data_IF_960793729931
#
_entry.id   IF_960793729931
#
_cell.length_a   1.000
_cell.length_b   1.000
_cell.length_c   1.000
_cell.angle_alpha   90.00
_cell.angle_beta   90.00
_cell.angle_gamma   90.00
#
_symmetry.space_group_name_H-M   'P 1'
#
loop_
_entity.id
_entity.type
_entity.pdbx_description
1 polymer ?
#
# COMPACT_ATOMS: atom_id res chain seq x y z
N UNK A 1 -2.57 11.83 20.23
CA UNK A 1 -2.36 12.26 19.01
C UNK A 1 -2.01 11.17 17.99
N UNK A 2 -3.30 10.41 17.87
CA UNK A 2 -3.57 8.98 17.38
C UNK A 2 -4.13 8.60 15.77
N UNK A 3 -4.00 9.83 14.63
CA UNK A 3 -4.59 9.93 13.69
C UNK A 3 -5.11 9.00 12.20
N UNK A 4 -4.08 8.23 12.29
CA UNK A 4 -3.69 7.27 11.57
C UNK A 4 -2.88 7.77 10.66
N UNK A 5 -2.55 6.76 9.41
CA UNK A 5 -1.77 7.15 8.19
C UNK A 5 -2.18 8.31 6.84
N UNK A 6 -3.59 7.97 6.99
CA UNK A 6 -4.02 8.39 6.25
C UNK A 6 -5.17 10.04 6.39
N UNK A 7 -4.46 10.70 7.54
CA UNK A 7 -5.23 11.98 7.78
C UNK A 7 -4.31 12.50 6.97
N UNK A 8 -4.15 13.35 6.44
CA UNK A 8 -2.69 14.47 5.37
C UNK A 8 -3.87 15.72 6.25
N UNK A 9 -4.63 15.83 6.68
CA UNK A 9 -4.90 17.19 6.70
C UNK A 9 -4.50 17.57 8.45
N UNK A 10 -4.42 15.94 8.79
CA UNK A 10 -3.80 16.73 10.32
C UNK A 10 -2.21 17.04 9.91
N UNK A 11 -1.38 16.28 9.39
CA UNK A 11 0.09 16.59 8.76
C UNK A 11 -0.01 17.95 8.11
N UNK A 12 -0.74 18.39 7.39
CA UNK A 12 -0.71 19.80 7.15
C UNK A 12 -0.61 20.65 7.95
N UNK A 13 -1.94 20.13 9.04
CA UNK A 13 -2.04 21.07 10.04
C UNK A 13 -1.18 21.69 10.64
N UNK A 14 -0.32 20.66 11.26
CA UNK A 14 0.80 20.48 12.28
C UNK A 14 1.96 21.21 11.65
N UNK A 15 2.26 20.67 10.29
CA UNK A 15 3.19 21.67 9.20
C UNK A 15 2.92 23.34 9.66
N UNK A 16 1.47 23.68 8.73
CA UNK A 16 1.48 24.57 9.45
C UNK A 16 0.91 25.74 10.20
N UNK A 17 1.09 25.12 11.48
CA UNK A 17 1.24 25.91 13.27
C UNK A 17 2.56 25.43 13.92
N UNK A 18 3.79 25.30 12.74
CA UNK A 18 4.92 25.72 13.08
C UNK A 18 5.39 24.02 13.88
N UNK A 19 4.50 23.11 14.09
CA UNK A 19 4.47 21.90 14.74
C UNK A 19 5.59 21.16 14.03
N UNK A 20 6.79 20.50 14.59
CA UNK A 20 7.54 19.81 13.58
C UNK A 20 7.15 18.21 13.35
N UNK A 21 7.14 18.42 12.21
CA UNK A 21 7.11 16.88 10.98
C UNK A 21 8.19 16.42 10.03
N UNK A 22 8.26 15.41 9.81
CA UNK A 22 9.23 14.53 8.86
C UNK A 22 8.92 13.96 7.87
N UNK A 23 9.59 14.13 6.84
CA UNK A 23 9.29 13.09 5.81
C UNK A 23 9.76 12.03 6.09
N UNK A 24 8.98 10.80 5.62
CA UNK A 24 9.64 9.30 5.92
C UNK A 24 9.18 8.38 5.15
N UNK A 25 10.69 7.62 5.20
CA UNK A 25 10.12 6.35 4.00
C UNK A 25 9.09 5.97 3.95
N UNK A 26 8.34 5.37 2.86
CA UNK A 26 7.57 4.41 2.90
C UNK A 26 7.59 3.24 1.91
N UNK A 27 6.39 3.10 0.92
CA UNK A 27 6.10 1.62 0.01
C UNK A 27 5.24 2.46 -0.42
N UNK A 28 5.43 2.07 -2.26
CA UNK A 28 4.61 2.20 -2.96
C UNK A 28 4.28 1.46 -4.05
N UNK A 29 3.01 0.70 -4.26
CA UNK A 29 3.00 -0.37 -5.69
C UNK A 29 1.73 -0.27 -6.58
N UNK A 30 1.50 -1.57 -6.38
CA UNK A 30 -0.06 -2.17 -7.22
C UNK A 30 -0.41 -3.15 -6.15
N UNK A 31 -1.99 -3.44 -6.29
CA UNK A 31 -2.90 -4.56 -5.67
C UNK A 31 -2.45 -5.41 -6.61
N UNK A 32 -2.35 -6.74 -6.72
CA UNK A 32 -2.39 -7.97 -7.46
C UNK A 32 -3.20 -8.86 -6.62
N UNK A 33 -3.91 -9.39 -7.39
CA UNK A 33 -5.77 -9.96 -7.26
C UNK A 33 -4.92 -11.39 -8.33
N UNK A 34 -5.46 -12.79 -7.63
CA UNK A 34 -5.23 -13.77 -8.48
C UNK A 34 -6.65 -14.47 -8.05
N UNK A 35 -6.84 -15.41 -8.84
CA UNK A 35 -8.08 -16.86 -8.17
C UNK A 35 -7.60 -17.42 -7.30
N UNK A 36 -7.99 -17.56 -6.03
CA UNK A 36 -8.14 -18.04 -4.59
C UNK A 36 -7.26 -19.47 -4.79
N UNK A 37 -8.01 -20.37 -5.50
CA UNK A 37 -7.64 -21.50 -6.47
C UNK A 37 -6.66 -21.55 -6.63
N UNK A 38 -5.55 -21.05 -7.88
CA UNK A 38 -4.33 -20.97 -7.79
C UNK A 38 -3.36 -20.51 -7.08
N UNK A 39 -3.81 -19.96 -6.11
CA UNK A 39 -2.55 -19.69 -5.02
C UNK A 39 -2.80 -20.55 -3.88
N UNK A 40 -3.91 -21.44 -3.75
CA UNK A 40 -4.49 -23.08 -2.87
C UNK A 40 -2.79 -23.91 -4.00
N UNK A 41 -3.62 -23.80 -5.05
CA UNK A 41 -2.45 -25.17 -6.13
C UNK A 41 -1.16 -24.58 -5.79
N UNK A 42 -0.92 -23.77 -5.93
CA UNK A 42 0.79 -23.12 -5.38
C UNK A 42 1.09 -23.42 -3.86
N UNK A 43 0.78 -22.97 -3.20
CA UNK A 43 0.52 -23.34 -1.92
C UNK A 43 0.87 -24.66 -1.38
N UNK A 44 -0.30 -25.41 -1.78
CA UNK A 44 -0.39 -26.63 -1.29
C UNK A 44 0.53 -27.65 -2.45
N UNK A 45 1.07 -27.47 -3.06
CA UNK A 45 1.63 -28.34 -3.97
C UNK A 45 0.64 -28.71 -4.84
N UNK A 46 -0.40 -28.77 -5.39
CA UNK A 46 -1.33 -28.96 -6.49
C UNK A 46 -2.31 -29.73 -5.66
N UNK A 47 -2.29 -29.85 -4.41
CA UNK A 47 -3.76 -30.13 -3.58
C UNK A 47 -5.07 -29.00 -3.65
N UNK A 48 -6.13 -29.68 -3.83
CA UNK A 48 -6.69 -28.38 -3.06
C UNK A 48 -7.34 -27.98 -1.70
N UNK A 49 -7.30 -27.02 -1.64
CA UNK A 49 -7.75 -26.37 -0.44
C UNK A 49 -9.10 -26.65 -0.14
N UNK A 50 -9.38 -27.91 1.09
CA UNK A 50 -10.28 -28.34 1.42
C UNK A 50 -11.17 -28.16 2.40
N UNK A 51 -12.41 -28.68 3.16
CA UNK A 51 -12.50 -28.72 4.36
C UNK A 51 -11.56 -28.71 5.92
N UNK A 52 -10.06 -29.02 5.38
CA UNK A 52 -9.29 -29.29 6.84
C UNK A 52 -7.91 -27.99 6.36
N UNK A 53 -8.31 -27.53 5.20
CA UNK A 53 -7.19 -26.61 4.30
C UNK A 53 -7.81 -25.39 4.32
N UNK A 54 -7.12 -23.92 5.02
CA UNK A 54 -7.58 -22.95 4.77
C UNK A 54 -7.58 -22.21 3.57
N UNK A 55 -8.07 -20.43 2.70
CA UNK A 55 -7.69 -20.26 1.94
C UNK A 55 -5.80 -19.78 1.65
N UNK A 56 -5.07 -20.61 0.68
CA UNK A 56 -3.77 -20.21 1.03
C UNK A 56 -3.37 -18.56 1.02
N UNK A 57 -2.45 -18.76 2.02
CA UNK A 57 -1.41 -17.37 1.53
C UNK A 57 -0.10 -17.35 1.59
N UNK A 58 0.25 -16.08 1.14
CA UNK A 58 1.78 -16.08 0.61
C UNK A 58 2.34 -14.96 1.44
N UNK A 59 3.36 -15.34 1.00
CA UNK A 59 4.61 -14.21 1.63
C UNK A 59 5.67 -13.80 1.15
N UNK A 60 6.19 -12.82 -0.01
CA UNK A 60 7.16 -12.97 -0.91
C UNK A 60 8.03 -12.15 -0.75
N UNK A 61 9.25 -11.60 -1.05
CA UNK A 61 10.07 -10.77 -1.13
C UNK A 61 11.21 -10.94 -2.05
N UNK A 62 11.95 -9.58 -2.57
CA UNK A 62 12.63 -9.80 -3.73
C UNK A 62 13.54 -8.54 -3.47
N UNK A 63 14.79 -8.58 -3.85
CA UNK A 63 15.61 -7.19 -3.97
C UNK A 63 15.92 -7.44 -5.51
N UNK A 64 15.82 -5.55 -5.88
CA UNK A 64 16.10 -5.44 -7.06
C UNK A 64 16.87 -3.94 -6.99
N UNK A 65 17.75 -3.71 -7.69
CA UNK A 65 18.44 -2.92 -8.00
C UNK A 65 18.68 -1.95 -6.47
N UNK A 66 18.83 -2.92 -5.55
CA UNK A 66 19.17 -2.55 -4.05
C UNK A 66 18.05 -2.32 -3.57
N UNK A 67 16.93 -1.77 -3.66
CA UNK A 67 15.12 -2.13 -3.35
C UNK A 67 14.64 -2.99 -3.29
N UNK A 68 14.27 -3.03 -1.26
CA UNK A 68 13.30 -4.26 -1.52
C UNK A 68 11.64 -4.14 -2.46
N UNK A 69 11.58 -5.38 -2.83
CA UNK A 69 10.26 -5.35 -3.75
C UNK A 69 9.56 -6.54 -2.81
N UNK A 70 8.45 -6.16 -2.51
CA UNK A 70 8.00 -7.50 -1.34
C UNK A 70 6.35 -7.45 -1.35
N UNK A 71 5.83 -8.15 -1.05
CA UNK A 71 3.89 -8.47 -0.76
C UNK A 71 3.49 -7.79 0.76
N UNK A 72 3.00 -6.91 -0.08
CA UNK A 72 2.44 -6.45 2.05
C UNK A 72 0.70 -6.82 2.08
N UNK A 73 0.35 -6.98 3.10
CA UNK A 73 -1.21 -7.24 3.30
C UNK A 73 -1.98 -8.30 2.78
N UNK A 74 -1.45 -9.36 2.42
CA UNK A 74 -1.95 -10.54 1.78
C UNK A 74 -3.48 -10.86 2.61
N UNK A 75 -4.24 -11.31 1.49
CA UNK A 75 -5.56 -10.61 1.80
C UNK A 75 -6.24 -12.03 0.98
N UNK A 76 -5.90 -13.92 1.40
CA UNK A 76 -6.72 -14.34 1.13
C UNK A 76 -8.21 -14.89 1.10
N UNK A 77 -9.00 -15.45 0.65
CA UNK A 77 -10.92 -15.04 -0.22
C UNK A 77 -11.06 -14.17 0.34
N UNK A 78 -10.37 -13.22 -0.28
CA UNK A 78 -10.43 -11.29 -0.37
C UNK A 78 -10.92 -10.59 -0.91
N UNK A 79 -11.16 -9.33 -0.42
CA UNK A 79 -11.47 -8.24 -1.70
C UNK A 79 -10.57 -7.17 -1.82
N UNK A 80 -10.30 -6.93 -3.33
CA UNK A 80 -9.91 -5.26 -3.25
C UNK A 80 -10.75 -4.11 -2.92
N UNK A 81 -10.31 -3.15 -1.86
CA UNK A 81 -11.67 -1.90 -1.77
C UNK A 81 -10.68 -0.60 -2.50
N UNK A 82 -11.52 0.24 -2.41
CA UNK A 82 -11.11 1.83 -2.44
C UNK A 82 -10.42 2.07 -1.15
N UNK A 83 -9.66 2.91 -1.06
CA UNK A 83 -9.24 3.81 0.54
C UNK A 83 -9.05 4.92 0.41
N UNK A 84 -9.23 5.39 -1.06
CA UNK A 84 -8.71 7.56 -1.03
C UNK A 84 -9.79 8.08 -0.12
N UNK A 85 -8.92 9.24 0.94
CA UNK A 85 -9.60 9.95 1.69
C UNK A 85 -9.86 11.17 1.62
N UNK A 86 -9.12 11.65 0.16
CA UNK A 86 -9.21 13.06 -0.99
C UNK A 86 -10.11 12.79 -1.91
N UNK A 87 -10.99 13.50 -2.83
CA UNK A 87 -11.07 13.70 -3.71
C UNK A 87 -10.26 13.81 -4.78
N UNK A 88 -10.73 13.13 -5.96
CA UNK A 88 -9.73 13.05 -7.21
C UNK A 88 -8.61 12.45 -6.68
N UNK A 89 -8.51 11.53 -5.92
CA UNK A 89 -7.12 10.09 -5.96
C UNK A 89 -8.41 9.10 -6.36
N UNK A 90 -6.98 7.89 -6.41
CA UNK A 90 -7.33 6.68 -6.63
C UNK A 90 -6.16 5.64 -5.61
N UNK A 91 -6.98 5.34 -4.53
CA UNK A 91 -6.10 4.37 -3.46
C UNK A 91 -6.74 2.28 -3.77
N UNK A 92 -6.16 2.12 -3.44
CA UNK A 92 -6.28 0.32 -3.83
C UNK A 92 -5.64 -0.09 -2.17
N UNK A 93 -6.30 -0.86 -1.32
CA UNK A 93 -6.38 -1.94 -0.17
C UNK A 93 -6.62 -2.69 -0.33
N UNK A 94 -6.97 -3.88 0.81
CA UNK A 94 -7.50 -4.95 0.64
C UNK A 94 -8.10 -5.23 1.83
N UNK A 95 -8.84 -6.25 1.60
CA UNK A 95 -9.20 -7.33 3.51
C UNK A 95 -9.98 -8.26 2.93
N UNK A 96 -9.68 -9.43 3.82
CA UNK A 96 -10.49 -11.02 3.88
C UNK A 96 -11.67 -10.61 5.31
N UNK A 97 -12.85 -11.15 4.34
CA UNK A 97 -13.82 -11.49 5.16
C UNK A 97 -13.85 -12.57 6.22
N UNK A 98 -14.65 -12.51 7.23
CA UNK A 98 -14.12 -13.60 8.28
C UNK A 98 -13.31 -15.33 8.09
N UNK A 99 -14.61 -15.24 7.02
CA UNK A 99 -14.84 -16.52 6.61
C UNK A 99 -13.80 -16.74 5.20
N UNK A 100 -13.66 -15.81 5.07
CA UNK A 100 -12.25 -16.18 3.75
C UNK A 100 -12.47 -16.35 2.62
N UNK A 101 -14.17 -16.49 2.46
CA UNK A 101 -14.51 -17.13 0.89
C UNK A 101 -14.86 -16.56 -0.31
N UNK A 102 -14.23 -15.38 -0.47
CA UNK A 102 -14.24 -14.65 -1.50
C UNK A 102 -13.08 -15.64 -2.67
N UNK A 103 -13.81 -15.52 -4.10
CA UNK A 103 -13.28 -16.34 -4.98
C UNK A 103 -11.88 -15.92 -5.24
N UNK A 104 -11.06 -14.53 -4.78
CA UNK A 104 -9.68 -14.17 -5.11
C UNK A 104 -9.21 -14.09 -3.52
N UNK A 105 -7.43 -14.28 -4.08
CA UNK A 105 -6.73 -13.63 -3.12
C UNK A 105 -5.82 -12.97 -3.92
N UNK A 106 -5.74 -11.31 -2.68
CA UNK A 106 -4.91 -10.66 -3.04
C UNK A 106 -4.01 -10.31 -2.03
N UNK A 107 -2.97 -9.34 -2.60
CA UNK A 107 -1.65 -8.45 -2.17
C UNK A 107 -1.01 -7.30 -2.42
N UNK A 108 -0.71 -6.62 -1.97
CA UNK A 108 -0.39 -4.99 -1.74
C UNK A 108 1.28 -5.93 -2.92
N UNK A 109 2.00 -5.46 -3.72
CA UNK A 109 2.95 -5.74 -3.90
C UNK A 109 3.84 -4.58 -4.36
N UNK A 110 4.60 -4.02 -3.22
CA UNK A 110 5.11 -2.58 -3.34
C UNK A 110 6.52 -2.74 -3.33
N UNK A 111 6.97 -1.23 -3.69
CA UNK A 111 8.60 -0.82 -4.01
C UNK A 111 8.94 -0.06 -2.64
N UNK A 112 10.14 -0.30 -1.73
CA UNK A 112 11.11 0.50 -0.75
C UNK A 112 11.37 2.25 -1.39
N UNK A 113 10.26 3.20 -0.91
CA UNK A 113 10.51 4.67 -1.50
C UNK A 113 11.73 5.64 -0.51
N UNK A 114 12.42 5.70 -0.94
CA UNK A 114 13.26 6.63 0.50
C UNK A 114 13.88 7.79 -0.18
N UNK A 115 14.60 8.39 0.44
CA UNK A 115 14.55 10.44 0.45
C UNK A 115 15.20 10.56 -0.82
N UNK A 116 15.90 9.94 -1.52
CA UNK A 116 16.07 10.69 -2.63
C UNK A 116 14.80 10.14 -4.22
N UNK A 117 14.17 9.27 -3.30
CA UNK A 117 12.90 9.24 -4.62
C UNK A 117 12.06 9.90 -4.77
N UNK A 118 11.95 10.54 -3.88
CA UNK A 118 11.16 11.85 -3.97
C UNK A 118 11.91 13.52 -3.80
N UNK A 119 13.13 13.31 -4.14
CA UNK A 119 14.43 14.50 -4.70
C UNK A 119 13.59 16.03 -5.35
N UNK A 120 12.66 15.72 -6.15
CA UNK A 120 12.26 17.08 -7.01
C UNK A 120 10.84 17.32 -5.90
N UNK A 121 10.72 16.61 -4.78
CA UNK A 121 9.67 17.31 -4.02
C UNK A 121 10.01 18.27 -2.91
N UNK A 122 11.10 18.21 -2.50
CA UNK A 122 12.35 18.84 -2.10
C UNK A 122 11.14 20.60 -1.22
N UNK A 123 11.22 21.30 -2.24
CA UNK A 123 10.68 22.18 -2.54
C UNK A 123 9.46 22.23 -0.90
N UNK A 124 8.49 21.26 -1.10
CA UNK A 124 7.80 20.94 0.21
C UNK A 124 7.85 20.93 1.59
N UNK A 125 9.28 20.53 1.89
CA UNK A 125 10.27 20.22 3.11
C UNK A 125 9.51 18.95 3.47
N UNK A 126 9.16 19.30 5.00
CA UNK A 126 9.03 18.17 5.55
C UNK A 126 7.33 17.35 4.85
N UNK A 127 6.58 17.97 4.19
CA UNK A 127 5.70 17.14 3.44
C UNK A 127 6.11 16.60 2.04
N UNK A 128 7.63 16.45 2.20
CA UNK A 128 7.55 16.31 0.09
C UNK A 128 7.57 14.87 0.02
N UNK A 129 7.50 14.01 0.84
CA UNK A 129 6.63 12.17 1.05
C UNK A 129 5.93 12.29 0.49
N UNK A 130 4.59 13.03 1.25
CA UNK A 130 3.28 12.92 1.25
C UNK A 130 2.95 13.62 -0.14
N UNK A 131 3.25 14.74 -0.77
CA UNK A 131 3.08 15.30 -1.74
C UNK A 131 3.57 14.41 -3.12
N UNK A 132 4.60 13.59 -2.60
CA UNK A 132 5.44 12.73 -3.81
C UNK A 132 3.88 11.24 -4.19
N UNK A 133 3.68 11.05 -2.67
CA UNK A 133 2.46 10.36 -2.71
C UNK A 133 1.07 10.45 -3.37
N UNK A 134 1.05 11.57 -2.78
CA UNK A 134 -0.72 12.41 -3.37
C UNK A 134 -0.54 12.79 -4.92
N UNK A 135 0.41 12.99 -5.44
CA UNK A 135 0.49 12.74 -6.54
C UNK A 135 0.39 12.08 -7.64
N UNK A 136 0.98 10.70 -7.38
CA UNK A 136 0.77 9.08 -7.78
C UNK A 136 -0.56 8.71 -8.07
N UNK A 137 -1.57 9.34 -6.71
CA UNK A 137 -2.83 8.40 -6.62
C UNK A 137 -3.41 9.60 -7.19
N UNK A 138 -3.39 11.12 -7.60
CA UNK A 138 -4.09 11.97 -8.33
C UNK A 138 -3.76 11.65 -9.68
N UNK A 139 -3.11 11.22 -10.07
CA UNK A 139 -2.30 10.74 -11.67
C UNK A 139 -3.04 9.26 -11.78
N UNK A 140 -3.27 8.37 -10.96
CA UNK A 140 -4.07 6.97 -10.95
C UNK A 140 -5.20 7.60 -11.32
N UNK A 141 -6.05 8.02 -10.48
CA UNK A 141 -7.35 8.69 -10.31
C UNK A 141 -7.64 9.48 -12.20
N UNK A 142 -6.60 10.69 -12.73
CA UNK A 142 -6.98 11.23 -14.01
C UNK A 142 -6.53 10.44 -15.04
N UNK A 143 -6.36 9.32 -14.85
CA UNK A 143 -5.84 8.13 -15.81
C UNK A 143 -7.23 7.51 -16.45
N UNK A 144 -8.09 7.31 -15.50
CA UNK A 144 -9.60 6.93 -15.73
C UNK A 144 -10.67 7.61 -15.23
N UNK A 145 -10.75 8.10 -14.74
CA UNK A 145 -12.16 9.09 -13.91
C UNK A 145 -11.99 10.62 -14.60
N UNK A 146 -12.17 10.33 -16.08
CA UNK A 146 -11.89 12.01 -16.68
C UNK A 146 -13.16 12.47 -16.57
N UNK A 147 -13.73 13.62 -15.54
CA UNK A 147 -14.67 14.17 -15.14
C UNK A 147 -15.73 13.65 -14.46
N UNK A 148 -15.43 12.42 -14.14
CA UNK A 148 -16.33 11.92 -12.59
C UNK A 148 -15.74 11.80 -11.98
N UNK A 149 -16.78 11.69 -10.63
CA UNK A 149 -16.46 11.80 -9.05
C UNK A 149 -16.02 10.35 -8.45
N UNK A 150 -16.14 9.20 -9.67
CA UNK A 150 -15.98 8.18 -9.44
C UNK A 150 -14.75 7.76 -8.73
N UNK A 151 -14.76 6.27 -8.38
CA UNK A 151 -13.63 5.81 -8.02
C UNK A 151 -12.89 4.92 -8.74
N UNK A 152 -12.73 4.89 -10.22
CA UNK A 152 -12.50 3.74 -10.79
C UNK A 152 -10.72 3.44 -10.91
N UNK A 153 -10.56 2.64 -10.51
CA UNK A 153 -9.36 1.79 -10.75
C UNK A 153 -8.45 1.54 -12.03
N UNK A 154 -7.29 1.86 -12.36
CA UNK A 154 -6.77 1.73 -13.43
C UNK A 154 -5.96 0.19 -13.34
N UNK A 155 -5.62 -0.78 -14.36
CA UNK A 155 -5.34 -2.10 -14.25
C UNK A 155 -4.67 -2.56 -15.33
N UNK A 156 -4.59 -3.78 -15.56
CA UNK A 156 -3.87 -4.42 -16.51
C UNK A 156 -3.74 -5.79 -15.92
N UNK A 157 -3.69 -6.69 -16.61
CA UNK A 157 -3.24 -8.26 -16.82
C UNK A 157 -1.99 -8.33 -16.35
N UNK A 158 -1.68 -9.10 -15.22
CA UNK A 158 -0.02 -8.75 -14.51
C UNK A 158 0.49 -9.34 -15.55
N UNK A 159 0.24 -10.51 -16.59
CA UNK A 159 1.56 -10.87 -17.50
C UNK A 159 1.73 -9.25 -18.74
N UNK A 160 0.74 -8.52 -19.02
CA UNK A 160 0.73 -7.74 -20.06
C UNK A 160 1.34 -5.95 -19.19
N UNK A 161 1.22 -6.25 -18.00
CA UNK A 161 2.27 -4.87 -17.11
C UNK A 161 3.96 -5.55 -17.16
N UNK A 162 3.90 -6.83 -16.87
CA UNK A 162 5.01 -7.10 -16.98
C UNK A 162 6.00 -7.16 -18.43
N UNK A 163 5.28 -7.41 -18.94
CA UNK A 163 5.59 -6.76 -20.93
C UNK A 163 5.62 -5.80 -21.29
N UNK A 164 4.92 -4.82 -20.31
CA UNK A 164 4.61 -3.41 -20.65
C UNK A 164 4.11 -3.20 -22.12
N UNK A 165 2.78 -3.89 -22.41
CA UNK A 165 1.91 -3.95 -23.21
C UNK A 165 0.36 -3.64 -22.89
N UNK A 166 -0.27 -3.09 -23.74
CA UNK A 166 -1.85 -2.52 -22.84
C UNK A 166 -2.17 -3.95 -22.92
N UNK A 167 -3.39 -4.26 -22.06
CA UNK A 167 -4.18 -5.08 -21.95
C UNK A 167 -5.85 -4.75 -22.80
N UNK A 168 -6.06 -5.62 -23.76
CA UNK A 168 -7.32 -5.72 -24.07
C UNK A 168 -8.47 -5.67 -23.91
N UNK A 169 -8.52 -6.74 -23.10
CA UNK A 169 -9.65 -6.92 -21.62
C UNK A 169 -8.82 -7.29 -20.61
N UNK A 170 -9.59 -7.35 -19.28
CA UNK A 170 -9.10 -7.46 -17.88
C UNK A 170 -9.86 -8.34 -17.64
N UNK A 171 -9.24 -9.47 -16.64
CA UNK A 171 -9.96 -10.95 -15.66
C UNK A 171 -11.01 -10.29 -14.83
N UNK A 172 -11.99 -10.48 -14.14
CA UNK A 172 -12.82 -10.48 -12.84
C UNK A 172 -12.29 -10.16 -12.20
N UNK A 173 -12.12 -8.86 -11.68
CA UNK A 173 -11.88 -8.37 -9.96
C UNK A 173 -13.01 -7.67 -9.13
N UNK A 174 -11.91 -7.95 -7.76
CA UNK A 174 -13.38 -7.80 -6.77
C UNK A 174 -13.09 -6.64 -6.31
N UNK A 175 -12.51 -5.50 -7.07
CA UNK A 175 -12.43 -4.07 -6.93
C UNK A 175 -14.45 -3.48 -7.53
N UNK A 176 -15.06 -3.13 -5.87
CA UNK A 176 -16.37 -3.00 -6.48
C UNK A 176 -17.02 -1.85 -7.46
N UNK A 177 -16.12 -0.55 -7.14
CA UNK A 177 -16.06 0.54 -7.94
C UNK A 177 -16.12 0.29 -9.35
N UNK A 178 -15.16 -0.61 -9.84
CA UNK A 178 -14.90 -1.18 -11.37
C UNK A 178 -13.48 -0.86 -11.76
N UNK A 179 -12.60 -1.66 -12.88
CA UNK A 179 -11.38 -1.29 -12.90
C UNK A 179 -11.37 -1.12 -14.63
N UNK A 180 -10.35 -0.03 -14.88
CA UNK A 180 -10.46 0.33 -16.39
C UNK A 180 -9.76 -0.18 -16.57
N UNK A 181 -8.63 -0.77 -18.37
CA UNK A 181 -7.64 -0.84 -18.58
C UNK A 181 -6.79 -0.08 -18.90
N UNK A 182 -5.81 0.14 -18.00
CA UNK A 182 -4.67 1.42 -18.34
C UNK A 182 -3.30 1.11 -17.94
N UNK A 183 -2.11 1.72 -18.83
CA UNK A 183 -1.55 2.04 -18.66
C UNK A 183 -0.14 1.93 -17.34
N UNK A 184 -0.41 0.86 -16.26
CA UNK A 184 0.36 0.90 -15.23
C UNK A 184 1.36 1.77 -14.87
N UNK A 185 2.62 1.10 -15.60
CA UNK A 185 3.83 1.73 -16.08
C UNK A 185 4.25 3.00 -16.28
N UNK A 186 3.14 3.70 -17.22
CA UNK A 186 2.78 5.44 -17.29
C UNK A 186 2.13 6.12 -16.54
N UNK A 187 1.51 5.61 -15.30
CA UNK A 187 0.91 6.24 -14.26
C UNK A 187 1.79 6.15 -12.47
N UNK A 188 2.44 5.25 -12.53
CA UNK A 188 3.49 4.79 -11.34
C UNK A 188 5.16 5.59 -11.98
N UNK A 189 5.94 6.07 -10.81
CA UNK A 189 7.32 6.97 -11.32
C UNK A 189 7.65 5.34 -12.19
N UNK A 190 8.51 6.00 -12.93
CA UNK A 190 9.07 4.52 -13.83
C UNK A 190 9.95 3.61 -13.10
N UNK A 191 10.79 4.38 -12.01
CA UNK A 191 11.78 3.49 -11.43
C UNK A 191 10.54 2.19 -10.68
N UNK A 192 9.57 2.67 -10.10
CA UNK A 192 8.60 1.75 -9.29
C UNK A 192 7.93 0.79 -10.21
N UNK A 193 7.47 1.04 -11.22
CA UNK A 193 7.24 0.61 -11.97
C UNK A 193 7.97 -0.77 -12.71
N UNK A 194 9.35 -0.35 -13.39
CA UNK A 194 10.90 -1.08 -13.43
C UNK A 194 10.74 -2.52 -12.79
N UNK A 195 11.24 -1.87 -11.59
CA UNK A 195 11.32 -2.62 -10.15
C UNK A 195 10.07 -3.60 -9.68
N UNK A 196 8.85 -3.35 -9.92
CA UNK A 196 7.78 -4.15 -10.45
C UNK A 196 8.03 -5.28 -11.03
N UNK A 197 8.24 -4.78 -12.60
CA UNK A 197 8.11 -6.02 -13.72
C UNK A 197 9.39 -7.02 -13.01
N UNK A 198 10.21 -6.26 -13.06
CA UNK A 198 11.94 -7.43 -12.87
C UNK A 198 11.30 -8.05 -11.25
N UNK A 199 10.75 -8.13 -10.23
CA UNK A 199 10.70 -8.43 -8.83
C UNK A 199 9.30 -9.81 -9.23
N UNK A 200 7.89 -9.28 -10.35
CA UNK A 200 7.26 -10.07 -10.94
C UNK A 200 7.77 -11.27 -11.56
N UNK A 201 9.11 -10.91 -12.70
CA UNK A 201 9.37 -12.18 -13.10
C UNK A 201 10.28 -13.13 -12.47
N UNK A 202 10.30 -12.67 -11.31
CA UNK A 202 11.86 -13.29 -9.97
C UNK A 202 10.32 -14.15 -9.37
N UNK A 203 9.30 -13.38 -8.82
CA UNK A 203 8.59 -14.16 -8.38
C UNK A 203 7.53 -15.38 -8.75
N UNK A 204 7.26 -14.90 -10.48
CA UNK A 204 6.91 -16.12 -11.36
C UNK A 204 8.00 -17.98 -11.40
N UNK A 205 9.38 -17.57 -10.90
CA UNK A 205 10.30 -18.23 -11.15
C UNK A 205 10.13 -18.84 -9.50
N UNK A 206 9.99 -18.22 -8.70
CA UNK A 206 10.03 -18.72 -7.05
C UNK A 206 8.37 -19.39 -6.80
N UNK A 207 7.53 -19.21 -7.50
CA UNK A 207 6.26 -19.25 -7.22
C UNK A 207 5.56 -19.77 -8.90
N UNK A 208 5.72 -21.36 -9.20
CA UNK A 208 4.98 -21.52 -10.28
C UNK A 208 4.07 -21.07 -10.66
N UNK A 209 3.41 -20.30 -11.57
CA UNK A 209 1.97 -20.30 -11.66
C UNK A 209 1.54 -18.77 -11.14
N UNK A 210 2.39 -17.84 -10.71
CA UNK A 210 2.51 -16.61 -10.29
C UNK A 210 2.00 -15.97 -11.49
N UNK A 211 3.03 -15.51 -12.37
CA UNK A 211 3.12 -15.26 -13.46
C UNK A 211 1.65 -15.34 -14.55
N UNK A 212 0.45 -14.88 -14.08
CA UNK A 212 -0.32 -15.48 -14.82
C UNK A 212 -1.56 -14.31 -15.47
N UNK A 213 -1.89 -14.86 -16.60
CA UNK A 213 -3.46 -14.07 -17.61
C UNK A 213 -4.34 -13.85 -16.69
N UNK A 214 -4.66 -14.88 -15.68
CA UNK A 214 -5.71 -14.95 -14.58
C UNK A 214 -5.51 -13.68 -13.55
N UNK A 215 -4.21 -13.39 -13.34
CA UNK A 215 -3.92 -12.26 -12.62
C UNK A 215 -4.16 -10.77 -12.99
N UNK A 216 -4.61 -9.92 -12.15
CA UNK A 216 -4.89 -8.73 -12.56
C UNK A 216 -4.04 -7.79 -11.62
N UNK A 217 -3.26 -6.64 -12.24
CA UNK A 217 -2.26 -5.18 -11.25
C UNK A 217 -3.55 -4.17 -11.07
N UNK A 218 -3.97 -3.43 -10.19
CA UNK A 218 -4.51 -2.15 -10.10
C UNK A 218 -3.54 -1.81 -9.10
N UNK A 219 -4.29 -0.36 -9.65
CA UNK A 219 -3.02 1.03 -9.14
C UNK A 219 -3.88 1.61 -8.48
N UNK A 220 -3.38 2.40 -7.34
CA UNK A 220 -2.20 2.61 -6.72
C UNK A 220 -2.55 2.10 -5.12
N UNK A 221 -1.62 1.45 -4.67
CA UNK A 221 -1.14 0.71 -3.77
C UNK A 221 -0.07 1.74 -2.92
N UNK A 222 -0.75 2.65 -2.53
CA UNK A 222 0.40 3.47 -1.71
C UNK A 222 0.12 4.05 -0.52
N UNK A 223 -0.36 3.66 0.38
CA UNK A 223 -0.77 3.96 2.00
C UNK A 223 -0.56 2.58 2.82
N UNK A 224 0.18 1.89 2.45
CA UNK A 224 1.20 0.77 3.51
C UNK A 224 1.91 1.66 4.82
N UNK A 225 2.30 2.99 4.92
CA UNK A 225 3.02 2.94 6.23
C UNK A 225 2.56 5.01 5.79
N UNK A 226 2.91 5.80 7.31
CA UNK A 226 3.12 7.22 6.97
C UNK A 226 4.05 7.45 6.01
N UNK A 227 3.90 9.03 4.70
CA UNK A 227 4.84 9.54 4.25
C UNK A 227 5.73 10.33 5.58
N UNK A 228 5.13 10.94 6.38
CA UNK A 228 5.28 11.70 7.51
C UNK A 228 5.38 10.72 9.28
N UNK A 229 6.65 11.52 9.59
CA UNK A 229 6.83 11.45 11.12
C UNK A 229 6.58 12.38 11.96
N UNK A 230 6.20 12.52 13.02
CA UNK A 230 6.14 13.11 14.08
C UNK A 230 7.01 13.45 15.50
N UNK A 231 8.00 14.22 15.15
CA UNK A 231 9.37 13.22 15.66
C UNK A 231 8.73 13.47 17.02
N UNK A 232 9.11 12.43 18.39
CA UNK A 232 9.26 12.40 19.94
C UNK A 232 10.02 11.80 20.56
N UNK A 233 10.03 12.09 21.71
CA UNK A 233 10.70 11.43 22.90
C UNK A 233 10.74 9.95 22.78
N UNK A 234 11.87 9.39 22.90
CA UNK A 234 11.73 8.17 23.19
C UNK A 234 10.93 7.22 24.23
N UNK A 235 11.59 7.74 25.89
CA UNK A 235 11.06 7.53 27.23
C UNK A 235 9.90 8.43 27.53
N UNK A 236 9.85 9.64 27.26
CA UNK A 236 8.64 10.53 27.85
C UNK A 236 7.51 10.40 26.43
N UNK A 237 7.74 9.75 25.34
CA UNK A 237 6.39 9.94 24.28
C UNK A 237 5.91 10.94 23.58
N UNK A 238 6.49 12.30 24.38
CA UNK A 238 5.83 13.55 24.01
C UNK A 238 6.39 14.23 22.35
N UNK A 239 5.68 15.02 21.96
CA UNK A 239 6.82 15.83 20.81
C UNK A 239 7.96 16.32 21.38
N UNK A 240 9.21 16.60 20.42
CA UNK A 240 10.13 16.70 21.14
C UNK A 240 10.32 18.63 21.86
N UNK A 241 9.26 19.25 21.06
CA UNK A 241 9.43 20.54 21.67
C UNK A 241 7.61 20.95 22.56
N UNK A 242 7.31 20.13 22.18
CA UNK A 242 5.58 19.99 23.04
C UNK A 242 5.28 18.90 24.03
N UNK A 243 5.58 19.24 25.62
CA UNK A 243 5.16 18.07 26.50
C UNK A 243 4.05 17.43 26.73
N UNK A 244 3.07 17.96 26.25
CA UNK A 244 1.51 17.77 26.40
C UNK A 244 0.90 16.76 24.97
N UNK A 245 1.60 16.76 24.20
CA UNK A 245 1.57 16.22 22.71
C UNK A 245 1.92 14.74 22.39
N UNK A 246 1.35 13.72 22.74
CA UNK A 246 1.81 12.71 22.56
C UNK A 246 1.43 11.87 21.29
N UNK A 247 2.36 12.08 19.78
CA UNK A 247 2.02 11.43 18.38
C UNK A 247 2.07 9.60 18.87
N UNK A 248 1.61 9.29 18.42
CA UNK A 248 1.28 7.62 18.47
C UNK A 248 1.35 6.63 17.46
N UNK A 249 0.78 5.51 17.04
CA UNK A 249 0.91 5.08 16.42
C UNK A 249 0.88 4.74 14.45
N UNK A 250 0.61 4.35 13.97
CA UNK A 250 1.02 4.65 12.64
C UNK A 250 0.67 5.85 11.91
N UNK A 251 -0.41 6.74 12.27
CA UNK A 251 -0.03 8.18 11.81
C UNK A 251 0.98 8.92 12.34
N UNK A 252 1.49 8.68 13.21
CA UNK A 252 3.35 9.33 13.36
C UNK A 252 4.79 8.75 13.16
N UNK A 253 4.14 7.63 12.43
CA UNK A 253 4.93 7.07 12.24
C UNK A 253 5.61 6.21 12.86
N UNK A 254 5.54 5.61 14.17
CA UNK A 254 5.74 4.24 14.94
C UNK A 254 5.55 3.26 14.54
N UNK A 255 4.29 2.76 13.84
CA UNK A 255 3.94 1.45 13.54
C UNK A 255 3.54 1.56 12.41
N UNK A 256 3.29 -0.25 12.27
CA UNK A 256 3.61 -0.41 10.70
C UNK A 256 2.25 -1.35 10.46
N UNK A 257 1.15 -1.79 11.45
CA UNK A 257 0.20 -2.18 11.61
C UNK A 257 -0.95 -2.61 13.04
N UNK A 258 -1.63 -3.06 12.95
CA UNK A 258 -2.63 -2.87 14.15
C UNK A 258 -2.18 -3.50 15.77
N UNK A 259 -1.40 -4.38 15.33
CA UNK A 259 -0.79 -4.65 16.97
C UNK A 259 0.07 -3.90 17.22
N UNK A 260 1.14 -3.39 16.37
CA UNK A 260 2.01 -2.50 16.68
C UNK A 260 1.55 -1.33 17.01
N UNK A 261 0.46 -0.43 16.63
CA UNK A 261 -0.10 0.36 16.69
C UNK A 261 -0.69 0.60 18.06
N UNK A 262 -1.54 -0.69 18.91
CA UNK A 262 -2.19 -1.10 19.94
C UNK A 262 -1.10 -1.11 20.81
N UNK A 263 0.25 -1.63 20.66
CA UNK A 263 1.50 -1.31 21.68
C UNK A 263 1.93 0.02 21.67
N UNK A 264 1.80 0.66 20.58
CA UNK A 264 2.29 1.61 21.04
C UNK A 264 1.28 2.98 21.65
N UNK A 265 0.15 2.45 21.30
CA UNK A 265 -0.75 2.77 22.46
C UNK A 265 -0.54 2.88 24.13
N UNK A 266 -0.34 1.56 24.17
CA UNK A 266 -0.43 1.28 25.37
C UNK A 266 0.92 2.16 26.32
N UNK A 267 1.82 1.59 25.42
CA UNK A 267 3.32 2.69 26.43
C UNK A 267 3.21 4.11 26.64
N UNK A 268 2.51 4.79 25.31
CA UNK A 268 2.12 5.91 25.70
C UNK A 268 1.13 6.14 27.05
N UNK A 269 -0.35 5.16 27.19
CA UNK A 269 -0.51 5.57 28.05
C UNK A 269 0.35 5.11 29.50
N UNK A 270 0.84 4.19 29.49
CA UNK A 270 1.81 3.80 31.11
C UNK A 270 2.57 5.38 31.15
N UNK A 271 3.48 6.02 30.24
CA UNK A 271 4.14 7.21 30.65
C UNK A 271 3.01 8.31 30.92
N UNK A 272 1.86 8.47 30.73
CA UNK A 272 0.88 9.40 30.90
C UNK A 272 0.58 9.25 32.35
N UNK A 273 0.21 7.80 32.82
CA UNK A 273 -0.12 7.67 33.67
C UNK A 273 0.33 7.49 35.01
N UNK A 274 2.19 7.35 34.52
CA UNK A 274 3.03 7.67 35.48
C UNK A 274 3.55 9.20 36.26
N UNK A 275 2.58 10.17 35.61
CA UNK A 275 2.74 11.41 35.51
C UNK A 275 2.18 12.23 36.04
N UNK A 276 0.63 11.24 36.32
CA UNK A 276 -0.62 11.47 37.08
C UNK A 276 -0.44 11.41 38.41
#
# INVERSE_FOLDING_TARGET
LASGHSARDIFELLHKKGIEVEAKPFALGVRVEHPQKLIDQIQYHGKESGELLPPAAYRIVKQVDGKGVYSFCMCPGGIIAPCATSPAEVVTNGWSPSRRNNPFANSGIVVSIEKEDWKAYEKYGSLAALKFQSDVEKKAFQSVNKGSEGQLAPAQRLVDFVEGRDSKDLPKCSYQPGVVSARLDKILPAFVAKRLRQAFRLFGKSMKGYLSNDAIVVGVESRTSSPVSIPRDREQMHHIRISNLYPIGEGAGYAGGIVSAAIDGVKAARVIGEKS
#
